data_IF_824882067956
#
_entry.id   IF_824882067956
#
_cell.length_a   1.000
_cell.length_b   1.000
_cell.length_c   1.000
_cell.angle_alpha   90.00
_cell.angle_beta   90.00
_cell.angle_gamma   90.00
#
_symmetry.space_group_name_H-M   'P 1'
#
loop_
_entity.id
_entity.type
_entity.pdbx_description
1 polymer ?
#
# COMPACT_ATOMS: atom_id res chain seq x y z
N UNK A 1 -27.57 -2.47 13.00
CA UNK A 1 -27.36 -2.24 11.57
C UNK A 1 -26.36 -3.51 11.03
N UNK A 2 -26.73 -4.14 10.09
CA UNK A 2 -27.13 -5.39 9.40
C UNK A 2 -25.44 -4.91 8.39
N UNK A 3 -24.50 -5.51 8.94
CA UNK A 3 -22.98 -5.99 8.35
C UNK A 3 -23.41 -7.41 6.92
N UNK A 4 -24.23 -7.80 6.89
CA UNK A 4 -24.35 -8.95 6.04
C UNK A 4 -24.96 -8.25 4.80
N UNK A 5 -25.60 -6.53 4.42
CA UNK A 5 -25.82 -6.16 3.64
C UNK A 5 -24.37 -5.56 2.47
N UNK A 6 -23.61 -5.27 3.48
CA UNK A 6 -22.35 -4.94 2.54
C UNK A 6 -21.25 -6.27 1.54
N UNK A 7 -21.57 -7.14 2.21
CA UNK A 7 -20.48 -8.25 1.56
C UNK A 7 -21.73 -8.29 0.26
N UNK A 8 -22.51 -9.00 0.64
CA UNK A 8 -23.96 -9.05 -1.04
C UNK A 8 -23.90 -8.39 -1.79
N UNK A 9 -23.08 -6.63 -1.29
CA UNK A 9 -23.00 -5.37 -2.68
C UNK A 9 -21.74 -6.06 -3.51
N UNK A 10 -20.69 -6.48 -2.95
CA UNK A 10 -19.67 -6.57 -3.20
C UNK A 10 -19.64 -7.93 -4.34
N UNK A 11 -20.68 -9.13 -4.20
CA UNK A 11 -20.82 -10.06 -5.07
C UNK A 11 -21.57 -10.02 -6.39
N UNK A 12 -22.77 -9.35 -6.40
CA UNK A 12 -23.76 -8.76 -7.25
C UNK A 12 -22.73 -7.91 -8.12
N UNK A 13 -21.49 -7.45 -8.34
CA UNK A 13 -21.11 -6.48 -9.34
C UNK A 13 -20.42 -7.96 -10.37
N UNK A 14 -20.14 -9.13 -9.92
CA UNK A 14 -19.69 -10.03 -10.77
C UNK A 14 -19.97 -10.85 -11.18
N UNK A 15 -21.20 -10.81 -11.38
CA UNK A 15 -22.07 -11.76 -12.66
C UNK A 15 -23.30 -10.96 -13.79
N UNK A 16 -22.50 -10.74 -14.28
CA UNK A 16 -23.11 -9.88 -15.44
C UNK A 16 -22.62 -10.32 -17.16
N UNK A 17 -22.51 -11.34 -17.92
CA UNK A 17 -22.19 -11.56 -18.93
C UNK A 17 -23.36 -10.40 -19.94
N UNK A 18 -22.26 -9.45 -20.10
CA UNK A 18 -23.01 -8.78 -21.42
C UNK A 18 -23.31 -9.21 -22.65
N UNK A 19 -24.65 -9.58 -22.89
CA UNK A 19 -24.92 -10.62 -24.11
C UNK A 19 -25.22 -9.49 -25.42
N UNK A 20 -24.12 -9.36 -26.55
CA UNK A 20 -24.68 -9.32 -27.62
C UNK A 20 -25.37 -9.96 -28.34
N UNK A 21 -26.93 -9.32 -28.88
CA UNK A 21 -27.14 -9.64 -30.12
C UNK A 21 -26.74 -9.27 -31.34
N UNK A 22 -26.19 -10.51 -32.13
CA UNK A 22 -25.95 -10.29 -33.55
C UNK A 22 -27.29 -10.29 -34.70
N UNK A 23 -27.45 -9.55 -35.55
CA UNK A 23 -28.75 -9.49 -36.31
C UNK A 23 -27.64 -9.75 -37.90
N UNK A 24 -28.24 -10.80 -38.31
CA UNK A 24 -27.71 -10.83 -39.70
C UNK A 24 -28.13 -10.34 -40.63
N UNK A 25 -27.15 -9.33 -41.77
CA UNK A 25 -27.58 -9.08 -43.08
C UNK A 25 -27.04 -8.88 -44.34
N UNK A 26 -26.35 -9.47 -45.22
CA UNK A 26 -25.54 -9.36 -46.53
C UNK A 26 -25.40 -8.58 -46.86
N UNK A 27 -23.76 -8.33 -47.01
CA UNK A 27 -23.34 -7.09 -48.40
C UNK A 27 -21.87 -7.47 -48.13
N UNK A 28 -21.72 -8.03 -49.19
CA UNK A 28 -20.30 -8.01 -49.88
C UNK A 28 -19.24 -7.36 -49.55
N UNK A 29 -17.85 -8.30 -49.31
CA UNK A 29 -16.38 -7.74 -49.63
C UNK A 29 -15.93 -6.78 -49.45
N UNK A 30 -15.98 -5.60 -49.60
CA UNK A 30 -15.66 -4.20 -49.23
C UNK A 30 -15.82 -3.90 -47.36
N UNK A 31 -16.79 -4.72 -47.08
CA UNK A 31 -16.92 -4.76 -45.29
C UNK A 31 -15.91 -5.23 -44.93
N UNK A 32 -15.47 -6.96 -45.41
CA UNK A 32 -14.77 -7.79 -44.58
C UNK A 32 -13.21 -6.92 -44.96
N UNK A 33 -12.93 -6.15 -45.22
CA UNK A 33 -11.89 -5.36 -45.13
C UNK A 33 -11.50 -4.37 -43.77
N UNK A 34 -12.56 -3.65 -44.05
CA UNK A 34 -12.81 -2.64 -42.93
C UNK A 34 -13.40 -3.64 -41.79
N UNK A 35 -14.18 -4.96 -42.08
CA UNK A 35 -14.56 -5.24 -40.66
C UNK A 35 -12.90 -5.94 -39.97
N UNK A 36 -11.95 -6.85 -41.18
CA UNK A 36 -11.30 -6.72 -40.12
C UNK A 36 -9.82 -6.25 -39.43
N UNK A 37 -10.03 -4.88 -39.93
CA UNK A 37 -9.40 -3.82 -39.39
C UNK A 37 -10.25 -3.29 -37.71
N UNK A 38 -11.55 -3.48 -38.05
CA UNK A 38 -12.50 -3.25 -36.61
C UNK A 38 -12.72 -4.42 -35.95
N UNK A 39 -12.47 -5.32 -36.29
CA UNK A 39 -12.17 -6.95 -35.83
C UNK A 39 -10.69 -7.15 -35.39
N UNK A 40 -9.60 -6.53 -35.62
CA UNK A 40 -8.44 -6.43 -35.12
C UNK A 40 -8.64 -5.53 -34.37
N UNK A 41 -9.06 -3.83 -34.33
CA UNK A 41 -9.29 -3.23 -33.36
C UNK A 41 -9.52 -3.36 -31.79
N UNK A 42 -11.38 -4.21 -32.58
CA UNK A 42 -11.57 -4.65 -31.63
C UNK A 42 -11.33 -5.46 -30.65
N UNK A 43 -10.25 -6.82 -30.75
CA UNK A 43 -9.76 -7.72 -30.51
C UNK A 43 -8.65 -7.01 -29.55
N UNK A 44 -8.02 -6.15 -29.82
CA UNK A 44 -6.82 -5.49 -29.29
C UNK A 44 -7.17 -4.66 -28.14
N UNK A 45 -8.70 -3.90 -28.50
CA UNK A 45 -9.52 -3.34 -27.17
C UNK A 45 -9.42 -4.01 -26.30
N UNK A 46 -10.27 -5.34 -26.15
CA UNK A 46 -11.03 -6.43 -25.76
C UNK A 46 -9.38 -7.03 -24.81
N UNK A 47 -8.16 -7.26 -25.37
CA UNK A 47 -7.19 -7.71 -24.93
C UNK A 47 -6.41 -6.36 -23.56
N UNK A 48 -6.42 -5.16 -24.37
CA UNK A 48 -5.94 -4.20 -23.61
C UNK A 48 -7.07 -3.73 -22.00
N UNK A 49 -8.44 -4.13 -22.34
CA UNK A 49 -9.56 -4.14 -21.04
C UNK A 49 -9.07 -5.26 -19.87
N UNK A 50 -8.79 -6.15 -20.85
CA UNK A 50 -8.78 -7.57 -20.61
C UNK A 50 -7.27 -7.28 -19.22
N UNK A 51 -6.20 -6.75 -19.85
CA UNK A 51 -4.36 -6.78 -19.01
C UNK A 51 -5.28 -5.45 -18.05
N UNK A 52 -6.09 -4.86 -18.40
CA UNK A 52 -6.11 -3.27 -17.42
C UNK A 52 -6.86 -4.10 -16.34
N UNK A 53 -7.80 -5.21 -16.23
CA UNK A 53 -8.95 -5.21 -15.76
C UNK A 53 -7.65 -6.38 -14.43
N UNK A 54 -6.95 -7.52 -14.97
CA UNK A 54 -5.92 -8.28 -14.16
C UNK A 54 -4.84 -7.42 -13.33
N UNK A 55 -4.23 -6.35 -14.05
CA UNK A 55 -3.61 -5.42 -13.28
C UNK A 55 -4.43 -4.47 -12.24
N UNK A 56 -5.12 -4.29 -12.37
CA UNK A 56 -6.24 -3.60 -11.18
C UNK A 56 -6.75 -4.75 -10.26
N UNK A 57 -6.64 -5.93 -10.68
CA UNK A 57 -7.16 -7.12 -9.42
C UNK A 57 -5.90 -7.17 -8.86
N UNK A 58 -5.03 -7.60 -9.64
CA UNK A 58 -3.61 -7.80 -8.91
C UNK A 58 -3.01 -6.44 -7.87
N UNK A 59 -3.92 -5.04 -7.87
CA UNK A 59 -3.12 -4.28 -7.59
C UNK A 59 -3.93 -3.76 -5.92
N UNK A 60 -4.94 -4.68 -6.30
CA UNK A 60 -6.44 -4.63 -5.02
C UNK A 60 -5.82 -5.85 -3.97
N UNK A 61 -5.34 -7.08 -4.92
CA UNK A 61 -4.75 -8.04 -3.70
C UNK A 61 -3.57 -7.28 -2.60
N UNK A 62 -2.39 -7.04 -3.61
CA UNK A 62 -1.36 -5.91 -3.13
C UNK A 62 -2.04 -5.30 -2.21
N UNK A 63 -2.82 -4.07 -1.99
CA UNK A 63 -3.90 -3.54 -1.65
C UNK A 63 -4.06 -4.13 -0.03
N UNK A 64 -4.66 -4.89 -0.66
CA UNK A 64 -5.15 -6.23 0.85
C UNK A 64 -4.24 -6.58 1.55
N UNK A 65 -3.06 -6.70 1.05
CA UNK A 65 -1.87 -7.24 1.84
C UNK A 65 -0.83 -6.19 2.48
N UNK A 66 -0.80 -5.13 2.28
CA UNK A 66 -0.11 -3.90 2.56
C UNK A 66 -0.49 -2.89 1.99
N UNK A 67 -0.67 -2.01 2.84
CA UNK A 67 -1.12 -0.42 2.39
C UNK A 67 0.17 -0.14 1.54
N UNK A 68 -0.84 0.66 0.78
CA UNK A 68 0.11 1.56 -0.80
C UNK A 68 0.92 0.64 -1.64
N UNK A 69 0.66 -0.44 -1.69
CA UNK A 69 1.78 -1.29 -2.87
C UNK A 69 0.68 -1.44 -3.84
N UNK A 70 -0.83 -1.47 -3.84
CA UNK A 70 -1.57 -1.79 -5.34
C UNK A 70 -1.10 -0.19 -6.09
N UNK A 71 -1.25 0.88 -4.96
CA UNK A 71 -0.91 2.76 -5.64
C UNK A 71 0.03 2.68 -6.25
N UNK A 72 1.29 1.79 -5.78
CA UNK A 72 3.03 1.61 -6.46
C UNK A 72 3.11 1.06 -7.44
N UNK A 73 2.18 -0.35 -7.61
CA UNK A 73 1.93 -1.24 -8.84
C UNK A 73 1.38 -0.40 -9.92
N UNK A 74 0.17 0.29 -9.80
CA UNK A 74 -0.56 0.96 -11.06
C UNK A 74 0.18 2.49 -10.66
N UNK A 75 1.40 2.78 -10.51
CA UNK A 75 2.65 3.73 -10.89
C UNK A 75 2.47 4.94 -10.03
N UNK A 76 1.79 4.79 -8.97
CA UNK A 76 1.46 6.27 -8.42
C UNK A 76 2.74 6.04 -6.91
N UNK A 77 3.88 6.25 -6.95
CA UNK A 77 4.36 5.79 -6.00
C UNK A 77 4.36 6.49 -5.10
N UNK A 78 4.48 8.12 -4.73
CA UNK A 78 3.80 8.89 -4.04
C UNK A 78 2.81 8.61 -2.79
N UNK A 79 1.74 8.28 -3.56
CA UNK A 79 0.51 8.07 -3.20
C UNK A 79 0.65 6.56 -2.38
N UNK A 80 1.36 5.41 -2.84
CA UNK A 80 2.23 4.57 -2.74
C UNK A 80 2.38 4.72 -0.87
N UNK A 81 3.69 5.40 -0.91
CA UNK A 81 4.20 5.69 0.10
C UNK A 81 3.44 6.48 1.23
N UNK A 82 2.40 6.80 1.01
CA UNK A 82 1.82 8.39 1.57
C UNK A 82 1.08 7.35 2.77
N UNK A 83 0.16 6.32 2.03
CA UNK A 83 -0.43 5.00 2.30
C UNK A 83 0.19 4.20 3.37
N UNK A 84 1.41 3.54 3.24
CA UNK A 84 2.23 2.97 3.60
C UNK A 84 2.92 3.36 4.94
N UNK A 85 3.39 5.49 4.75
CA UNK A 85 3.73 5.54 5.67
C UNK A 85 2.56 5.93 7.06
N UNK A 86 1.52 6.23 7.06
CA UNK A 86 0.10 6.19 7.85
C UNK A 86 0.09 5.20 8.22
N UNK A 87 -0.57 3.94 7.61
CA UNK A 87 -0.73 3.11 8.27
C UNK A 87 0.10 2.35 9.02
N UNK A 88 1.51 1.88 8.83
CA UNK A 88 2.52 1.32 9.28
C UNK A 88 3.04 2.49 10.62
N UNK A 89 2.73 4.03 10.45
CA UNK A 89 2.82 4.81 11.72
C UNK A 89 1.92 4.91 12.70
N UNK A 90 0.26 4.12 12.38
CA UNK A 90 0.06 4.36 13.28
C UNK A 90 -0.29 3.12 13.98
N UNK A 91 0.13 1.78 12.66
CA UNK A 91 0.08 0.19 13.35
C UNK A 91 1.74 0.27 15.10
N UNK A 92 2.25 1.60 14.34
CA UNK A 92 3.70 1.32 15.36
C UNK A 92 3.19 1.85 16.49
N UNK A 93 2.47 2.82 16.39
CA UNK A 93 2.24 3.37 17.97
C UNK A 93 0.93 3.03 18.22
N UNK A 94 0.36 1.89 17.80
CA UNK A 94 -0.54 0.97 18.42
C UNK A 94 -0.12 -0.38 19.36
N UNK A 95 1.01 -0.38 18.64
CA UNK A 95 2.00 -1.92 19.22
C UNK A 95 2.58 -1.42 20.58
N UNK A 96 3.51 -0.10 20.37
CA UNK A 96 4.00 0.84 21.58
C UNK A 96 3.10 0.84 22.46
N UNK A 97 1.94 1.15 22.33
CA UNK A 97 0.94 1.48 23.73
C UNK A 97 0.25 0.46 24.15
N UNK A 98 0.46 -0.31 23.36
CA UNK A 98 -0.38 -2.40 24.04
C UNK A 98 1.37 -2.96 24.40
N UNK A 99 2.12 -1.88 24.31
CA UNK A 99 2.88 -2.36 25.48
C UNK A 99 3.39 -1.87 26.60
N UNK A 100 3.19 -0.75 26.27
CA UNK A 100 2.87 0.05 27.94
C UNK A 100 1.66 0.04 28.41
N UNK A 101 0.80 -0.30 28.41
CA UNK A 101 -0.14 -1.14 28.71
C UNK A 101 -0.28 -2.46 29.64
N UNK A 102 0.85 -3.39 28.67
CA UNK A 102 0.97 -4.48 29.68
C UNK A 102 1.99 -4.60 30.27
N UNK A 103 3.20 -3.36 30.54
CA UNK A 103 3.94 -3.06 31.83
C UNK A 103 3.32 -2.42 32.72
N UNK A 104 2.42 -1.73 32.11
CA UNK A 104 1.78 -0.52 33.36
C UNK A 104 1.00 -1.83 34.36
N UNK A 105 0.33 -2.91 33.51
CA UNK A 105 -0.61 -3.81 34.37
C UNK A 105 0.00 -4.50 35.50
N UNK A 106 1.08 -4.89 34.95
CA UNK A 106 2.48 -5.91 35.32
C UNK A 106 2.79 -4.91 36.82
N UNK A 107 2.83 -3.70 36.43
CA UNK A 107 3.13 -2.84 37.31
C UNK A 107 2.49 -2.43 38.69
N UNK A 108 1.01 -2.49 38.16
CA UNK A 108 -0.13 -2.06 39.32
C UNK A 108 -0.75 -3.98 39.94
N UNK A 109 -0.36 -4.99 39.65
CA UNK A 109 -0.15 -6.11 39.94
C UNK A 109 0.79 -6.42 41.11
N UNK A 110 2.07 -5.59 40.61
CA UNK A 110 3.34 -5.73 41.77
C UNK A 110 3.11 -4.62 43.07
N UNK A 111 1.98 -3.54 42.39
CA UNK A 111 1.70 -2.71 43.83
C UNK A 111 0.96 -2.98 44.76
N UNK A 112 -0.68 -3.96 44.19
CA UNK A 112 -1.36 -4.45 44.64
C UNK A 112 -0.63 -5.54 45.40
N UNK A 113 0.63 -6.16 45.37
CA UNK A 113 1.36 -7.27 46.33
C UNK A 113 1.63 -6.42 47.53
N UNK A 114 2.54 -5.05 46.79
CA UNK A 114 3.39 -4.80 48.33
C UNK A 114 2.30 -4.24 48.82
N UNK A 115 1.09 -3.70 48.49
CA UNK A 115 0.01 -2.81 49.01
C UNK A 115 -0.52 -4.07 50.42
N UNK A 116 -1.12 -4.45 49.68
CA UNK A 116 -1.49 -5.63 50.95
C UNK A 116 -0.39 -6.66 52.02
N UNK A 117 0.86 -6.07 51.92
CA UNK A 117 2.18 -6.69 52.22
C UNK A 117 2.29 -5.31 53.45
N UNK A 118 1.73 -4.30 53.15
CA UNK A 118 1.96 -2.95 53.81
C UNK A 118 1.61 -2.86 55.42
N UNK A 119 2.64 -2.83 56.43
CA UNK A 119 2.03 -2.73 57.78
C UNK A 119 2.26 -1.79 58.48
N UNK A 120 2.70 -0.56 57.93
CA UNK A 120 2.36 0.79 58.21
C UNK A 120 1.81 1.80 57.51
N UNK A 121 0.79 3.09 57.67
CA UNK A 121 -0.20 3.87 56.97
C UNK A 121 0.52 4.45 56.44
N UNK A 122 1.51 5.27 56.31
CA UNK A 122 2.26 5.93 55.46
C UNK A 122 2.82 5.04 54.37
N UNK A 123 3.64 4.06 54.16
CA UNK A 123 3.73 3.33 52.80
C UNK A 123 2.51 2.60 52.35
N UNK A 124 1.32 2.16 53.01
CA UNK A 124 0.10 1.66 52.40
C UNK A 124 -0.61 3.25 51.43
N UNK A 125 -0.51 4.69 51.99
CA UNK A 125 -0.68 5.59 51.51
C UNK A 125 -0.55 6.08 50.29
N UNK A 126 1.17 5.69 50.26
CA UNK A 126 2.61 6.39 49.73
C UNK A 126 1.58 4.79 48.07
N UNK A 127 1.55 4.14 48.15
CA UNK A 127 1.17 2.72 47.20
C UNK A 127 -0.54 3.02 46.70
N UNK A 128 -1.07 3.14 47.73
CA UNK A 128 -2.30 3.37 46.77
C UNK A 128 -2.34 4.90 45.98
N UNK A 129 -1.45 6.04 46.67
CA UNK A 129 -1.48 6.63 45.20
C UNK A 129 -0.64 6.66 43.98
N UNK A 130 0.39 5.40 44.16
CA UNK A 130 1.16 5.10 43.30
C UNK A 130 -0.16 4.45 42.28
N UNK A 131 -0.52 3.25 43.05
CA UNK A 131 -1.36 2.48 42.40
C UNK A 131 -2.63 3.12 41.07
N UNK A 132 -3.26 4.28 41.90
CA UNK A 132 -4.10 5.22 41.33
C UNK A 132 -3.10 6.27 40.16
N UNK A 133 -2.20 6.44 39.92
CA UNK A 133 -1.35 6.85 39.38
C UNK A 133 -0.63 6.07 37.85
N UNK A 134 -0.76 5.08 38.26
CA UNK A 134 -1.10 3.72 37.48
C UNK A 134 -2.02 3.32 36.40
N UNK A 135 -3.12 3.60 37.21
CA UNK A 135 -4.45 2.89 36.53
C UNK A 135 -4.70 3.95 35.59
N UNK A 136 -4.55 5.45 36.10
CA UNK A 136 -4.99 6.50 34.68
C UNK A 136 -3.78 6.52 33.92
N UNK A 137 -2.89 6.16 34.13
CA UNK A 137 -2.05 5.63 32.93
C UNK A 137 -1.89 4.27 32.07
N UNK A 138 -2.55 3.35 32.95
CA UNK A 138 -3.27 1.90 31.53
C UNK A 138 -4.65 2.37 31.20
N UNK A 139 -5.54 3.18 31.52
CA UNK A 139 -6.32 3.69 30.97
C UNK A 139 -6.14 4.50 30.21
N UNK A 140 -4.63 5.34 29.45
CA UNK A 140 -4.44 6.02 28.28
C UNK A 140 -4.06 5.46 27.56
N UNK A 141 -3.46 4.58 28.10
CA UNK A 141 -2.63 3.70 26.70
C UNK A 141 -3.33 2.36 26.46
N UNK A 142 -4.21 2.30 26.88
CA UNK A 142 -5.44 1.38 26.39
C UNK A 142 -6.03 2.00 25.64
N UNK A 143 -6.45 3.42 25.34
CA UNK A 143 -7.52 4.68 24.48
C UNK A 143 -6.12 4.89 23.68
N UNK A 144 -4.91 4.62 23.65
CA UNK A 144 -4.13 5.21 22.23
C UNK A 144 -4.15 4.28 22.04
N UNK A 145 -3.61 3.31 22.30
CA UNK A 145 -4.15 1.71 21.38
C UNK A 145 -5.58 1.69 20.55
N UNK A 146 -6.35 1.67 21.25
CA UNK A 146 -7.84 1.59 20.18
C UNK A 146 -7.55 2.63 19.44
N UNK A 147 -7.32 3.59 19.25
CA UNK A 147 -7.49 4.93 18.56
C UNK A 147 -6.52 5.02 17.13
N UNK A 148 -5.45 4.15 17.76
CA UNK A 148 -4.08 4.06 17.12
C UNK A 148 -5.18 2.87 16.07
N UNK A 149 -5.49 1.71 16.65
CA UNK A 149 -6.11 0.79 15.72
C UNK A 149 -7.38 0.79 15.06
N UNK A 150 -8.18 1.96 15.58
CA UNK A 150 -9.20 2.64 14.54
C UNK A 150 -8.70 3.47 13.51
N UNK A 151 -7.35 4.21 13.93
CA UNK A 151 -6.67 5.31 12.44
C UNK A 151 -6.31 3.71 11.66
N UNK A 152 -5.69 2.90 12.03
CA UNK A 152 -5.01 1.92 11.29
C UNK A 152 -6.13 1.36 10.44
N UNK A 153 -7.25 1.13 10.41
CA UNK A 153 -8.11 0.60 9.76
C UNK A 153 -8.83 1.22 8.93
N UNK A 154 -8.54 2.44 9.31
CA UNK A 154 -9.56 3.44 8.97
C UNK A 154 -8.62 3.56 6.98
N UNK A 155 -6.84 4.25 7.65
CA UNK A 155 -6.29 4.01 6.68
C UNK A 155 -6.57 2.50 5.48
N UNK A 156 -5.97 2.12 5.79
CA UNK A 156 -6.28 0.28 5.27
C UNK A 156 -7.28 0.44 4.30
N UNK A 157 -8.67 0.65 4.86
CA UNK A 157 -10.22 0.91 4.30
C UNK A 157 -9.76 1.58 3.20
N UNK A 158 -9.51 2.47 3.42
CA UNK A 158 -9.12 3.63 2.38
C UNK A 158 -8.39 3.56 1.73
N UNK A 159 -7.04 3.04 1.75
CA UNK A 159 -5.99 2.42 0.72
C UNK A 159 -6.57 1.69 -0.52
N UNK A 160 -7.71 0.84 0.17
CA UNK A 160 -8.47 -0.07 -0.83
C UNK A 160 -8.82 0.56 -1.87
N UNK A 161 -10.07 1.41 -0.73
CA UNK A 161 -11.38 2.16 -1.55
C UNK A 161 -10.20 3.09 -2.93
N UNK A 162 -9.63 3.55 -2.46
CA UNK A 162 -7.95 4.43 -3.32
C UNK A 162 -8.01 3.95 -4.50
N UNK A 163 -7.65 2.63 -4.52
CA UNK A 163 -6.76 1.81 -5.42
C UNK A 163 -8.17 1.14 -6.90
N UNK A 164 -9.21 1.27 -5.71
CA UNK A 164 -10.87 1.28 -6.61
C UNK A 164 -11.05 1.94 -7.50
N UNK A 165 -11.32 3.29 -7.01
CA UNK A 165 -11.84 3.89 -7.22
C UNK A 165 -11.15 5.66 -8.08
N UNK A 166 -9.78 5.87 -7.40
CA UNK A 166 -9.52 7.22 -7.17
C UNK A 166 -7.55 6.98 -7.95
N UNK A 167 -7.13 5.26 -8.57
CA UNK A 167 -6.29 5.67 -8.75
C UNK A 167 -6.11 4.56 -10.06
N UNK A 168 -6.09 5.67 -10.84
CA UNK A 168 -5.82 5.04 -12.05
C UNK A 168 -4.39 4.16 -12.93
N UNK A 169 -4.59 3.28 -13.71
CA UNK A 169 -3.35 2.86 -13.98
C UNK A 169 -2.92 2.97 -14.86
N UNK A 170 -1.37 3.81 -14.68
CA UNK A 170 -0.24 4.34 -15.68
C UNK A 170 0.14 3.82 -16.58
N UNK A 171 0.01 2.41 -16.99
CA UNK A 171 0.86 1.65 -17.74
C UNK A 171 2.03 1.46 -17.62
N UNK A 172 2.41 2.31 -16.62
CA UNK A 172 4.17 1.55 -16.37
C UNK A 172 4.56 0.59 -15.56
N UNK A 173 5.64 -0.25 -15.73
CA UNK A 173 6.11 -1.25 -15.41
C UNK A 173 6.73 -1.13 -14.10
N UNK A 174 6.17 -2.16 -13.42
CA UNK A 174 6.21 -2.22 -11.86
C UNK A 174 7.72 -1.46 -11.46
N UNK A 175 8.78 -1.63 -12.17
CA UNK A 175 10.22 -0.93 -12.38
C UNK A 175 10.59 -0.34 -13.47
N UNK A 176 9.85 0.30 -14.57
CA UNK A 176 10.46 1.07 -15.57
C UNK A 176 11.35 2.10 -15.19
N UNK A 177 12.78 2.31 -14.99
CA UNK A 177 14.08 3.19 -14.75
C UNK A 177 13.78 4.33 -15.32
N UNK A 178 12.57 4.99 -15.49
CA UNK A 178 12.44 6.35 -16.06
C UNK A 178 13.04 7.45 -15.41
N UNK A 179 13.07 7.16 -13.85
CA UNK A 179 13.65 7.87 -12.87
C UNK A 179 14.90 8.13 -13.14
N UNK A 180 16.20 7.56 -14.16
CA UNK A 180 17.50 7.04 -14.12
C UNK A 180 17.95 7.59 -15.61
N UNK A 181 17.08 8.72 -16.40
CA UNK A 181 17.23 9.32 -17.19
C UNK A 181 17.77 10.46 -16.85
N UNK A 182 18.42 11.08 -15.42
CA UNK A 182 19.04 12.15 -15.45
C UNK A 182 20.26 11.62 -16.44
N UNK A 183 20.45 11.70 -17.68
CA UNK A 183 21.73 11.62 -18.00
C UNK A 183 22.70 12.29 -17.31
N UNK A 184 24.17 12.05 -17.01
CA UNK A 184 25.65 13.06 -16.77
C UNK A 184 25.50 12.74 -18.08
N UNK A 185 25.64 14.69 -18.27
CA UNK A 185 26.12 15.20 -19.51
C UNK A 185 27.46 14.82 -19.86
N UNK A 186 27.62 13.64 -20.31
CA UNK A 186 29.24 13.61 -20.34
C UNK A 186 29.81 14.36 -21.29
N UNK A 187 30.03 15.57 -21.10
CA UNK A 187 30.58 16.85 -21.79
C UNK A 187 32.12 15.61 -22.90
N UNK A 188 31.43 15.45 -23.81
CA UNK A 188 32.48 14.89 -24.50
C UNK A 188 33.60 15.89 -24.79
N UNK A 189 34.48 15.92 -24.26
CA UNK A 189 35.94 16.70 -24.26
C UNK A 189 36.29 16.26 -25.81
N UNK A 190 36.54 17.14 -26.91
CA UNK A 190 36.68 17.05 -27.80
C UNK A 190 38.49 17.43 -27.65
N UNK A 191 39.49 16.56 -27.67
CA UNK A 191 40.55 16.33 -27.88
C UNK A 191 41.11 16.13 -29.26
N UNK A 192 42.02 17.21 -29.79
CA UNK A 192 42.80 17.36 -31.42
C UNK A 192 43.34 16.41 -31.44
N UNK A 193 43.98 15.70 -32.30
CA UNK A 193 44.51 14.63 -32.68
C UNK A 193 45.71 15.09 -32.55
N UNK A 194 46.72 13.88 -31.98
CA UNK A 194 48.30 14.07 -32.19
C UNK A 194 48.40 12.33 -32.37
N UNK A 195 49.09 12.18 -33.34
CA UNK A 195 49.64 10.93 -33.89
C UNK A 195 50.65 10.21 -33.53
N UNK A 196 50.74 8.85 -33.00
CA UNK A 196 51.56 8.09 -32.29
C UNK A 196 53.23 7.77 -32.36
N UNK A 197 53.99 8.35 -31.21
CA UNK A 197 54.92 8.58 -31.91
C UNK A 197 55.59 6.94 -30.90
N UNK A 198 56.11 5.66 -31.93
CA UNK A 198 56.76 4.66 -31.62
C UNK A 198 57.86 4.81 -30.37
N UNK A 199 57.62 4.25 -29.08
CA UNK A 199 58.71 3.99 -27.97
C UNK A 199 59.05 2.88 -28.56
N UNK A 200 59.99 2.21 -28.70
CA UNK A 200 60.93 1.03 -28.48
C UNK A 200 61.78 0.50 -27.39
N UNK A 201 61.16 -0.66 -26.59
CA UNK A 201 61.78 -0.55 -25.14
C UNK A 201 63.46 -1.49 -25.75
N UNK A 202 64.23 -1.22 -25.49
CA UNK A 202 65.43 -1.80 -25.32
C UNK A 202 65.83 -2.57 -23.94
N UNK A 203 65.70 -3.94 -24.43
CA UNK A 203 66.08 -4.61 -23.07
C UNK A 203 68.15 -4.84 -22.57
N UNK A 204 67.90 -4.42 -21.39
CA UNK A 204 69.45 -4.61 -20.51
C UNK A 204 69.05 -6.01 -19.56
#
# INVERSE_FOLDING_TARGET
MKIHSFILFVVVLFVSPLRAQVHEGNMTMLAYALQTQDSVQTLALQQREAQLASRRTTALLYSLAMPGSGQTMLGHPYKGVAFTLAAFGSLLTAVISHNNFIASNERLDALEFQYANATNWVSANTLYNDMIGVEQKLKLDRNRRNIFLAITAVIWTANVVDVLYNTEDQGQTIFSQQHLNSQPSMALLDLPHRPLVAFSIELQ
#
